data_IF_023403677065
#
_entry.id   IF_023403677065
#
_cell.length_a   1.000
_cell.length_b   1.000
_cell.length_c   1.000
_cell.angle_alpha   90.00
_cell.angle_beta   90.00
_cell.angle_gamma   90.00
#
_symmetry.space_group_name_H-M   'P 1'
#
loop_
_entity.id
_entity.type
_entity.pdbx_description
1 polymer ?
#
# COMPACT_ATOMS: atom_id res chain seq x y z
N UNK A 1 44.93 -32.55 -37.34
CA UNK A 1 43.58 -32.87 -36.98
C UNK A 1 43.21 -31.74 -35.84
N UNK A 2 43.55 -32.18 -34.64
CA UNK A 2 43.49 -31.04 -33.54
C UNK A 2 43.01 -29.73 -33.76
N UNK A 3 43.83 -28.91 -34.48
CA UNK A 3 43.50 -27.68 -34.82
C UNK A 3 42.25 -27.75 -35.59
N UNK A 4 41.66 -28.50 -36.56
CA UNK A 4 40.23 -28.48 -36.91
C UNK A 4 38.97 -28.13 -36.12
N UNK A 5 39.41 -29.27 -35.25
CA UNK A 5 38.16 -29.67 -34.03
C UNK A 5 38.46 -28.75 -33.00
N UNK A 6 39.35 -27.79 -32.35
CA UNK A 6 39.45 -26.36 -31.75
C UNK A 6 38.48 -25.12 -32.67
N UNK A 7 38.94 -25.16 -33.85
CA UNK A 7 38.42 -24.01 -34.99
C UNK A 7 36.54 -24.24 -34.94
N UNK A 8 36.10 -25.57 -35.23
CA UNK A 8 35.11 -26.02 -35.32
C UNK A 8 34.26 -25.86 -34.09
N UNK A 9 34.80 -26.10 -32.86
CA UNK A 9 34.00 -25.91 -31.53
C UNK A 9 33.98 -24.67 -30.95
N UNK A 10 35.04 -23.63 -31.47
CA UNK A 10 34.48 -22.01 -31.25
C UNK A 10 33.61 -20.95 -32.17
N UNK A 11 33.48 -21.80 -33.43
CA UNK A 11 32.44 -21.53 -34.71
C UNK A 11 31.15 -22.18 -34.21
N UNK A 12 30.84 -22.94 -33.60
CA UNK A 12 29.89 -23.46 -32.97
C UNK A 12 29.12 -22.44 -31.51
N UNK A 13 30.39 -22.77 -30.60
CA UNK A 13 30.22 -21.27 -29.60
C UNK A 13 29.43 -20.14 -30.18
N UNK A 14 30.45 -19.70 -31.00
CA UNK A 14 29.84 -18.42 -31.65
C UNK A 14 28.23 -18.24 -32.32
N UNK A 15 28.12 -19.31 -32.64
CA UNK A 15 26.36 -19.37 -33.49
C UNK A 15 25.54 -19.71 -32.16
N UNK A 16 26.40 -20.61 -31.19
CA UNK A 16 25.03 -20.18 -29.95
C UNK A 16 24.88 -19.33 -29.34
N UNK A 17 26.14 -18.40 -28.83
CA UNK A 17 25.79 -16.60 -28.56
C UNK A 17 25.63 -15.80 -29.21
N UNK A 18 25.39 -16.28 -31.00
CA UNK A 18 24.53 -15.49 -31.64
C UNK A 18 23.31 -15.43 -31.30
N UNK A 19 22.65 -17.14 -31.64
CA UNK A 19 21.31 -17.08 -30.96
C UNK A 19 20.37 -16.45 -29.78
N UNK A 20 21.57 -16.62 -29.07
CA UNK A 20 21.17 -16.32 -27.39
C UNK A 20 21.16 -14.40 -27.36
N UNK A 21 21.77 -14.18 -27.91
CA UNK A 21 22.07 -12.65 -28.17
C UNK A 21 20.81 -12.34 -28.96
N UNK A 22 20.19 -12.91 -30.17
CA UNK A 22 19.01 -12.55 -30.63
C UNK A 22 17.45 -12.85 -29.84
N UNK A 23 18.01 -13.98 -28.71
CA UNK A 23 16.77 -13.78 -27.73
C UNK A 23 16.69 -13.25 -26.63
N UNK A 24 18.08 -12.34 -26.17
CA UNK A 24 18.51 -11.08 -25.33
C UNK A 24 17.61 -10.26 -25.76
N UNK A 25 18.10 -9.63 -27.45
CA UNK A 25 17.36 -8.47 -27.59
C UNK A 25 15.65 -8.52 -28.08
N UNK A 26 15.20 -9.77 -28.40
CA UNK A 26 13.56 -9.78 -28.06
C UNK A 26 12.90 -9.62 -26.83
N UNK A 27 13.81 -10.03 -25.62
CA UNK A 27 13.41 -9.96 -24.90
C UNK A 27 13.24 -9.17 -24.02
N UNK A 28 14.38 -7.84 -24.10
CA UNK A 28 14.47 -6.80 -24.26
C UNK A 28 13.85 -5.37 -24.65
N UNK A 29 13.29 -5.49 -25.90
CA UNK A 29 12.17 -5.23 -26.52
C UNK A 29 10.53 -5.31 -25.90
N UNK A 30 10.70 -6.38 -25.48
CA UNK A 30 8.93 -6.88 -24.45
C UNK A 30 9.48 -6.14 -23.10
N UNK A 31 10.35 -6.16 -22.61
CA UNK A 31 10.36 -5.29 -21.13
C UNK A 31 10.46 -4.07 -21.52
N UNK A 32 10.59 -3.49 -23.04
CA UNK A 32 10.65 -2.03 -23.00
C UNK A 32 9.32 -1.93 -23.14
N UNK A 33 8.24 -2.60 -24.41
CA UNK A 33 7.04 -2.13 -24.63
C UNK A 33 6.03 -2.63 -22.97
N UNK A 34 6.43 -3.03 -22.19
CA UNK A 34 6.00 -3.29 -21.06
C UNK A 34 6.17 -1.96 -20.28
N UNK A 35 7.41 -1.30 -19.93
CA UNK A 35 7.95 -0.33 -19.17
C UNK A 35 6.86 0.65 -19.82
N UNK A 36 6.84 1.08 -21.17
CA UNK A 36 6.29 2.24 -21.68
C UNK A 36 5.05 2.40 -21.58
N UNK A 37 4.06 1.10 -21.38
CA UNK A 37 2.64 0.91 -20.83
C UNK A 37 2.71 1.53 -19.33
N UNK A 38 3.42 0.90 -18.68
CA UNK A 38 3.64 1.37 -16.61
C UNK A 38 3.60 2.53 -16.78
N UNK A 39 4.50 3.39 -18.00
CA UNK A 39 4.75 4.75 -17.65
C UNK A 39 3.42 5.96 -18.10
N UNK A 40 3.10 5.39 -19.46
CA UNK A 40 1.81 5.34 -19.93
C UNK A 40 0.20 5.82 -18.49
N UNK A 41 0.43 4.43 -18.18
CA UNK A 41 -0.76 4.26 -17.02
C UNK A 41 0.13 5.53 -16.04
N UNK A 42 0.68 5.70 -15.32
CA UNK A 42 0.96 6.40 -14.41
C UNK A 42 0.88 7.95 -14.88
N UNK A 43 1.10 7.99 -16.00
CA UNK A 43 0.90 9.48 -16.85
C UNK A 43 -0.69 10.11 -16.81
N UNK A 44 -2.23 8.55 -16.61
CA UNK A 44 -3.32 9.06 -16.88
C UNK A 44 -3.88 8.54 -15.69
N UNK A 45 -2.75 8.14 -14.44
CA UNK A 45 -3.18 8.33 -12.54
C UNK A 45 -2.58 9.87 -12.13
N UNK A 46 -1.68 9.99 -13.25
CA UNK A 46 -1.21 11.31 -12.16
C UNK A 46 -1.92 13.01 -12.60
N UNK A 47 -2.27 12.65 -14.05
CA UNK A 47 -3.33 13.52 -15.61
C UNK A 47 -4.67 13.29 -14.45
N UNK A 48 -5.00 12.31 -14.15
CA UNK A 48 -6.36 12.63 -13.56
C UNK A 48 -6.54 13.79 -12.28
N UNK A 49 -6.72 14.87 -12.75
CA UNK A 49 -7.53 15.79 -12.29
C UNK A 49 -8.51 14.83 -11.11
N UNK A 50 -8.98 16.08 -10.45
CA UNK A 50 -9.82 15.36 -9.23
C UNK A 50 -11.23 14.95 -9.57
N UNK A 51 -11.40 13.69 -9.49
CA UNK A 51 -12.19 12.87 -10.29
C UNK A 51 -13.80 13.37 -9.68
N UNK A 52 -13.60 14.48 -9.00
CA UNK A 52 -14.77 14.68 -8.76
C UNK A 52 -15.24 16.09 -9.43
N UNK A 53 -14.42 16.57 -10.40
CA UNK A 53 -14.63 17.52 -11.42
C UNK A 53 -15.21 16.58 -12.86
N UNK A 54 -15.54 15.46 -12.61
CA UNK A 54 -16.61 14.84 -13.80
C UNK A 54 -17.69 13.89 -12.61
N UNK A 55 -17.94 14.44 -11.53
CA UNK A 55 -19.04 13.87 -10.79
C UNK A 55 -20.17 14.65 -11.10
N UNK A 56 -21.42 13.56 -11.41
CA UNK A 56 -22.97 14.41 -12.09
C UNK A 56 -23.72 14.59 -10.57
N UNK A 57 -25.15 15.19 -10.76
CA UNK A 57 -25.86 15.04 -9.85
C UNK A 57 -26.42 13.65 -9.19
N UNK A 58 -26.31 12.78 -10.27
CA UNK A 58 -26.66 11.29 -10.00
C UNK A 58 -25.56 10.37 -9.95
N UNK A 59 -24.25 10.33 -10.38
CA UNK A 59 -23.03 9.85 -10.18
C UNK A 59 -22.16 10.34 -10.13
N UNK A 60 -21.37 9.47 -8.64
CA UNK A 60 -20.20 9.97 -8.01
C UNK A 60 -19.19 8.82 -8.54
N UNK A 61 -18.08 9.34 -9.23
CA UNK A 61 -16.84 8.58 -9.46
C UNK A 61 -16.14 8.14 -7.99
N UNK A 62 -16.24 7.14 -7.60
CA UNK A 62 -15.70 6.61 -6.13
C UNK A 62 -14.45 5.75 -6.58
N UNK A 63 -12.81 6.70 -6.23
CA UNK A 63 -11.58 6.26 -6.59
C UNK A 63 -11.59 5.37 -5.15
N UNK A 64 -11.07 3.89 -5.10
CA UNK A 64 -10.43 3.26 -4.22
C UNK A 64 -9.05 3.86 -3.89
N UNK A 65 -9.00 4.96 -2.90
CA UNK A 65 -8.23 4.89 -2.35
C UNK A 65 -7.62 4.04 -0.79
N UNK A 66 -6.45 3.19 0.31
CA UNK A 66 -6.26 2.88 0.60
C UNK A 66 -5.75 4.11 1.60
N UNK A 67 -6.59 4.06 2.58
CA UNK A 67 -5.90 5.29 3.82
C UNK A 67 -5.12 4.60 4.14
N UNK A 68 -4.64 3.54 4.82
CA UNK A 68 -4.00 2.93 5.32
C UNK A 68 -2.90 1.65 4.71
N UNK A 69 -1.86 1.52 4.40
CA UNK A 69 -1.37 0.81 3.40
C UNK A 69 -1.91 -0.89 4.04
N UNK A 70 -1.47 -0.92 5.42
CA UNK A 70 -1.36 -2.21 6.17
C UNK A 70 -2.90 -1.65 6.87
N UNK A 71 -2.81 -3.49 7.66
CA UNK A 71 -4.07 -4.18 8.12
C UNK A 71 -4.38 -2.94 9.80
N UNK A 72 -5.20 -2.00 9.44
CA UNK A 72 -5.55 -1.40 10.27
C UNK A 72 -5.95 -2.20 11.93
N UNK A 73 -6.65 -3.33 11.73
CA UNK A 73 -7.13 -3.73 13.04
C UNK A 73 -5.54 -4.10 13.97
N UNK A 74 -4.29 -5.16 12.96
CA UNK A 74 -3.38 -5.24 13.67
C UNK A 74 -2.58 -4.43 14.44
N UNK A 75 -2.48 -2.94 13.09
CA UNK A 75 -1.91 -2.00 13.68
C UNK A 75 -2.05 -1.06 14.78
N UNK A 76 -3.43 -1.05 15.04
CA UNK A 76 -4.50 -0.36 16.39
C UNK A 76 -3.67 -0.97 17.33
N UNK A 77 -3.59 -2.20 17.37
CA UNK A 77 -3.84 -3.14 18.62
C UNK A 77 -2.30 -3.26 18.80
N UNK A 78 -1.31 -3.09 18.18
CA UNK A 78 0.36 -2.95 18.05
C UNK A 78 0.63 -1.37 18.71
N UNK A 79 -0.26 -0.20 18.77
CA UNK A 79 -0.06 0.57 18.86
C UNK A 79 -0.68 1.20 20.61
N UNK A 80 -1.74 0.33 20.73
CA UNK A 80 -2.01 0.58 21.95
C UNK A 80 -1.52 -0.71 22.70
N UNK A 81 -0.64 -1.10 22.45
CA UNK A 81 0.05 -2.58 23.45
C UNK A 81 1.54 -1.67 23.43
N UNK A 82 1.99 -0.91 23.13
CA UNK A 82 2.94 0.00 23.42
C UNK A 82 2.53 1.02 24.59
N UNK A 83 1.41 1.58 25.00
CA UNK A 83 1.30 2.58 25.88
C UNK A 83 0.07 1.73 26.48
N UNK A 84 -0.03 0.20 27.33
CA UNK A 84 -1.58 -0.35 27.80
C UNK A 84 -1.93 0.45 28.66
N UNK A 85 -1.82 1.14 29.20
CA UNK A 85 -2.04 1.69 30.74
C UNK A 85 -2.73 3.63 30.13
N UNK A 86 -2.15 4.18 28.53
CA UNK A 86 -2.89 5.20 27.75
C UNK A 86 -3.65 4.98 27.58
N UNK A 87 -4.67 6.25 27.61
CA UNK A 87 -6.60 6.42 27.14
C UNK A 87 -5.84 7.26 25.83
N UNK A 88 -6.66 6.68 24.86
CA UNK A 88 -6.15 7.73 23.16
C UNK A 88 -7.55 8.05 22.93
N UNK A 89 -7.48 9.61 22.14
CA UNK A 89 -8.41 9.97 21.46
C UNK A 89 -8.49 8.91 19.97
N UNK A 90 -9.71 9.20 18.77
CA UNK A 90 -9.34 8.76 18.17
C UNK A 90 -8.47 8.86 16.85
N UNK A 91 -8.36 10.40 17.21
CA UNK A 91 -6.95 11.48 16.27
C UNK A 91 -5.79 10.88 16.69
N UNK A 92 -5.39 10.60 17.78
CA UNK A 92 -4.17 10.15 18.41
C UNK A 92 -3.82 8.95 17.79
N UNK A 93 -4.56 8.16 17.75
CA UNK A 93 -4.68 6.68 17.14
C UNK A 93 -4.44 6.81 15.71
N UNK A 94 -5.13 7.79 15.07
CA UNK A 94 -4.77 7.88 13.54
C UNK A 94 -3.59 7.86 13.51
N UNK A 95 -2.88 8.96 13.86
CA UNK A 95 -1.54 9.51 13.95
C UNK A 95 -0.46 8.77 13.80
N UNK A 96 -0.85 7.79 15.12
CA UNK A 96 -0.21 6.73 15.55
C UNK A 96 0.02 5.79 14.86
N UNK A 97 -0.72 5.48 14.39
CA UNK A 97 -1.20 4.35 13.12
C UNK A 97 -0.56 4.46 12.06
N UNK A 98 -0.88 5.67 11.13
CA UNK A 98 -0.01 6.64 9.93
C UNK A 98 1.45 6.39 10.03
N UNK A 99 2.12 6.92 11.23
CA UNK A 99 3.32 6.75 11.75
C UNK A 99 3.86 5.49 11.50
N UNK A 100 3.16 4.45 11.96
CA UNK A 100 3.69 2.95 12.28
C UNK A 100 3.49 2.26 10.76
N UNK A 101 2.68 2.95 10.15
CA UNK A 101 2.12 2.13 8.38
C UNK A 101 3.29 2.79 7.62
N UNK A 102 4.25 4.19 8.07
CA UNK A 102 5.18 4.61 6.42
C UNK A 102 4.21 5.49 6.29
N UNK A 103 3.06 6.58 6.87
CA UNK A 103 2.62 7.64 6.06
C UNK A 103 2.49 8.40 7.11
N UNK A 104 3.74 9.06 7.79
CA UNK A 104 3.85 10.48 8.77
C UNK A 104 3.50 11.34 8.22
N UNK A 105 2.74 12.22 8.59
CA UNK A 105 3.22 13.35 7.95
C UNK A 105 1.36 13.45 7.12
N UNK A 106 1.12 12.30 6.44
CA UNK A 106 -0.73 12.42 6.09
C UNK A 106 -1.51 13.14 7.09
N UNK A 107 -2.77 13.92 5.84
CA UNK A 107 -3.40 14.87 6.80
C UNK A 107 -4.67 14.09 6.96
N UNK A 108 -5.29 14.11 8.31
CA UNK A 108 -6.17 13.09 9.04
C UNK A 108 -7.41 13.54 7.86
N UNK A 109 -8.19 12.69 7.51
CA UNK A 109 -9.82 12.93 6.58
C UNK A 109 -10.78 12.17 7.51
N UNK A 110 -12.08 12.80 7.20
CA UNK A 110 -13.20 12.38 8.03
C UNK A 110 -13.14 10.48 7.68
N UNK A 111 -13.00 10.21 6.39
CA UNK A 111 -12.41 8.70 6.34
C UNK A 111 -11.75 7.89 7.23
N UNK A 112 -10.95 8.60 7.68
CA UNK A 112 -9.71 7.82 8.50
C UNK A 112 -10.43 7.68 9.81
N UNK A 113 -11.20 8.73 10.69
CA UNK A 113 -12.06 8.75 11.63
C UNK A 113 -12.84 7.27 11.45
N UNK A 114 -13.78 6.96 10.47
CA UNK A 114 -14.61 5.79 10.20
C UNK A 114 -14.56 4.76 10.21
N UNK A 115 -13.17 5.12 9.48
CA UNK A 115 -12.04 3.36 9.33
C UNK A 115 -11.80 3.10 11.05
N UNK A 116 -11.03 4.22 11.31
CA UNK A 116 -10.44 3.70 13.01
C UNK A 116 -11.81 3.41 14.22
N UNK A 117 -13.00 4.07 13.73
CA UNK A 117 -13.97 3.88 14.51
C UNK A 117 -14.53 2.33 14.77
N UNK A 118 -15.03 1.91 13.41
CA UNK A 118 -14.96 0.51 12.50
C UNK A 118 -13.90 -0.51 12.94
N UNK A 119 -12.64 -0.29 13.52
CA UNK A 119 -11.28 -0.93 14.17
C UNK A 119 -11.63 -1.29 15.22
N UNK A 120 -11.77 0.10 16.03
CA UNK A 120 -12.35 0.44 17.65
C UNK A 120 -13.29 -0.32 17.62
N UNK A 121 -14.82 -0.31 17.21
CA UNK A 121 -15.33 -1.32 17.14
C UNK A 121 -15.61 -2.45 17.34
N UNK A 122 -15.09 -2.92 16.39
CA UNK A 122 -14.39 -4.71 16.47
C UNK A 122 -13.61 -5.09 17.14
N UNK A 123 -12.79 -4.46 17.75
CA UNK A 123 -11.71 -4.34 19.44
C UNK A 123 -12.91 -4.69 20.02
N UNK A 124 -13.61 -4.15 20.65
CA UNK A 124 -14.69 -3.26 21.47
C UNK A 124 -15.20 -4.22 21.69
N UNK A 125 -16.48 -5.28 20.19
CA UNK A 125 -16.90 -6.35 20.49
C UNK A 125 -16.26 -7.48 20.92
N UNK A 126 -14.78 -7.52 20.79
CA UNK A 126 -14.43 -8.91 21.17
C UNK A 126 -13.57 -8.37 22.53
N UNK A 127 -14.12 -7.61 23.53
CA UNK A 127 -13.87 -7.50 24.54
C UNK A 127 -12.10 -7.27 24.91
N UNK A 128 -11.34 -6.58 23.67
CA UNK A 128 -9.96 -6.33 24.18
C UNK A 128 -9.48 -4.82 24.48
N UNK A 129 -10.36 -4.34 24.06
CA UNK A 129 -10.68 -2.39 24.06
C UNK A 129 -11.78 -2.07 25.14
N UNK A 130 -11.55 -0.50 25.76
CA UNK A 130 -12.90 -0.44 26.21
C UNK A 130 -12.70 1.43 25.58
N UNK A 131 -14.37 1.52 26.09
CA UNK A 131 -14.50 3.07 25.68
C UNK A 131 -14.95 3.93 26.88
N UNK A 132 -14.12 5.16 27.23
CA UNK A 132 -14.22 5.77 28.39
C UNK A 132 -14.81 6.71 28.12
N UNK A 133 -16.21 7.51 28.24
CA UNK A 133 -16.71 8.41 28.19
C UNK A 133 -16.81 9.45 29.52
N UNK A 134 -16.27 10.61 29.03
CA UNK A 134 -16.29 11.23 29.67
C UNK A 134 -17.11 12.21 29.59
N UNK A 135 -17.58 12.71 28.52
CA UNK A 135 -18.99 13.73 28.10
C UNK A 135 -19.10 13.21 26.61
N UNK A 136 -20.03 13.94 25.89
CA UNK A 136 -20.49 13.41 24.30
C UNK A 136 -19.51 13.99 23.42
N UNK A 137 -18.50 14.73 23.55
CA UNK A 137 -17.43 14.84 22.95
C UNK A 137 -16.40 14.26 22.99
N UNK A 138 -15.91 14.36 24.70
CA UNK A 138 -14.79 13.65 24.97
C UNK A 138 -14.65 11.93 25.29
N UNK A 139 -14.83 11.05 24.16
CA UNK A 139 -14.35 10.05 24.07
C UNK A 139 -12.95 9.04 23.90
N UNK A 140 -12.70 8.67 24.71
CA UNK A 140 -11.74 7.80 24.63
C UNK A 140 -11.36 6.15 25.05
N UNK A 141 -10.12 5.92 24.30
CA UNK A 141 -10.12 4.25 23.91
C UNK A 141 -8.83 3.87 24.84
N UNK A 142 -8.25 2.64 25.44
CA UNK A 142 -7.64 2.16 26.00
C UNK A 142 -7.79 0.65 25.85
N UNK A 143 -6.56 -0.03 26.19
CA UNK A 143 -6.97 -1.65 25.87
C UNK A 143 -7.47 -1.75 27.69
N UNK A 144 -8.17 -2.85 27.04
CA UNK A 144 -8.50 -3.36 28.55
C UNK A 144 -7.76 -4.19 29.25
N UNK A 145 -7.59 -3.75 30.56
CA UNK A 145 -6.67 -4.76 31.13
C UNK A 145 -7.54 -5.95 31.68
N UNK A 146 -6.52 -7.03 32.15
CA UNK A 146 -7.10 -8.23 32.13
C UNK A 146 -7.40 -8.31 33.77
#
# INVERSE_FOLDING_TARGET
MAKLVCINQIENKIRLLQREREQVVKHLALVDDKLQKLEHALEVLQHRHSVNEYNTANFTYKLYKRLFKGKLRKMLIEVLKQEPNRSFTVNELITLVLIKDGQAGKPITAQHTVSMRGALRHWLNKGIVERIEYNVVNIRWQLKQQ
#
